data_IF_606175154962
#
_entry.id   IF_606175154962
#
_cell.length_a   1.000
_cell.length_b   1.000
_cell.length_c   1.000
_cell.angle_alpha   90.00
_cell.angle_beta   90.00
_cell.angle_gamma   90.00
#
_symmetry.space_group_name_H-M   'P 1'
#
loop_
_entity.id
_entity.type
_entity.pdbx_description
1 polymer ?
#
# COMPACT_ATOMS: atom_id res chain seq x y z
N UNK A 1 -15.76 -2.81 -18.27
CA UNK A 1 -14.55 -3.58 -18.37
C UNK A 1 -13.78 -4.50 -17.44
N UNK A 2 -14.04 -5.58 -17.45
CA UNK A 2 -13.03 -6.78 -16.89
C UNK A 2 -11.70 -6.90 -17.13
N UNK A 3 -10.81 -6.95 -16.61
CA UNK A 3 -9.12 -7.01 -16.86
C UNK A 3 -9.08 -8.15 -16.30
N UNK A 4 -9.58 -8.99 -16.66
CA UNK A 4 -9.46 -10.97 -15.84
C UNK A 4 -8.65 -11.85 -16.73
N UNK A 5 -9.21 -11.57 -18.00
CA UNK A 5 -8.16 -12.40 -18.41
C UNK A 5 -7.12 -11.92 -19.46
N UNK A 6 -6.54 -10.68 -18.73
CA UNK A 6 -5.02 -10.55 -18.89
C UNK A 6 -4.37 -9.91 -18.04
N UNK A 7 -4.64 -10.48 -16.67
CA UNK A 7 -3.87 -10.60 -15.74
C UNK A 7 -3.13 -11.85 -15.55
N UNK A 8 -2.00 -12.30 -15.17
CA UNK A 8 -1.09 -13.44 -15.37
C UNK A 8 -0.93 -13.44 -13.55
N UNK A 9 -1.59 -14.03 -12.50
CA UNK A 9 -1.03 -13.96 -11.07
C UNK A 9 0.45 -14.27 -11.36
N UNK A 10 1.58 -13.82 -11.12
CA UNK A 10 2.43 -14.20 -10.86
C UNK A 10 2.97 -14.55 -9.30
N UNK A 11 4.22 -16.11 -9.28
CA UNK A 11 4.51 -16.57 -8.21
C UNK A 11 5.04 -15.71 -7.36
N UNK A 12 5.27 -15.82 -6.54
CA UNK A 12 6.39 -15.18 -5.42
C UNK A 12 7.13 -15.57 -4.04
N UNK A 13 7.71 -15.75 -3.90
CA UNK A 13 8.62 -16.31 -2.68
C UNK A 13 8.03 -15.57 -1.09
N UNK A 14 7.82 -14.14 -1.65
CA UNK A 14 7.22 -13.26 -0.89
C UNK A 14 5.63 -13.54 -0.16
N UNK A 15 4.89 -13.53 1.04
CA UNK A 15 3.82 -13.62 0.89
C UNK A 15 3.14 -11.92 1.11
N UNK A 16 2.45 -11.51 0.57
CA UNK A 16 2.17 -10.23 0.48
C UNK A 16 0.55 -9.93 1.03
N UNK A 17 0.58 -9.29 2.20
CA UNK A 17 -0.78 -9.75 2.89
C UNK A 17 -1.11 -7.46 2.64
N UNK A 18 -2.79 -7.93 2.05
CA UNK A 18 -2.85 -5.91 1.54
C UNK A 18 -4.17 -5.97 2.60
N UNK A 19 -3.76 -5.04 3.90
CA UNK A 19 -5.05 -4.57 4.73
C UNK A 19 -5.59 -3.30 4.33
N UNK A 20 -6.53 -4.02 3.76
CA UNK A 20 -7.63 -2.48 2.89
C UNK A 20 -8.77 -1.95 3.77
N UNK A 21 -8.30 -0.87 4.15
CA UNK A 21 -9.47 0.12 4.64
C UNK A 21 -11.21 -0.06 3.94
N UNK A 22 -12.14 -0.59 5.12
CA UNK A 22 -13.69 -1.01 4.51
C UNK A 22 -14.28 0.18 3.76
N UNK A 23 -13.70 1.73 4.41
CA UNK A 23 -14.20 2.70 3.00
C UNK A 23 -14.03 2.33 1.95
N UNK A 24 -12.35 2.22 1.12
CA UNK A 24 -11.91 2.04 0.51
C UNK A 24 -12.45 0.96 -0.40
N UNK A 25 -12.89 -0.27 0.24
CA UNK A 25 -13.12 -0.92 -0.09
C UNK A 25 -14.66 -1.04 -1.01
N UNK A 26 -15.67 -0.08 -0.25
CA UNK A 26 -16.80 0.04 -0.34
C UNK A 26 -17.20 1.52 -1.25
N UNK A 27 -16.13 2.10 -1.35
CA UNK A 27 -16.37 2.91 -2.88
C UNK A 27 -15.68 3.06 -3.69
N UNK A 28 -14.53 2.11 -3.83
CA UNK A 28 -14.30 2.02 -5.08
C UNK A 28 -13.75 0.64 -5.19
N UNK A 29 -14.90 0.40 -6.47
CA UNK A 29 -14.57 -1.02 -7.27
C UNK A 29 -13.35 -0.97 -7.35
N UNK A 30 -12.33 -0.21 -8.28
CA UNK A 30 -11.24 -0.34 -8.66
C UNK A 30 -10.27 0.42 -8.16
N UNK A 31 -9.45 -0.62 -6.97
CA UNK A 31 -8.68 0.50 -6.19
C UNK A 31 -6.86 -0.72 -6.35
N UNK A 32 -6.12 0.37 -6.52
CA UNK A 32 -4.53 -0.25 -6.29
C UNK A 32 -4.42 -1.86 -5.82
N UNK A 33 -5.26 -1.44 -4.59
CA UNK A 33 -4.84 -3.04 -3.63
C UNK A 33 -5.61 -4.35 -4.19
N UNK A 34 -6.78 -4.24 -4.52
CA UNK A 34 -7.19 -4.90 -5.15
C UNK A 34 -6.80 -5.48 -6.92
N UNK A 35 -6.15 -4.87 -7.49
CA UNK A 35 -5.49 -4.97 -8.23
C UNK A 35 -3.99 -6.05 -8.47
N UNK A 36 -3.09 -5.31 -7.33
CA UNK A 36 -2.23 -5.91 -6.33
C UNK A 36 -2.44 -7.58 -6.33
N UNK A 37 -3.93 -7.08 -5.81
CA UNK A 37 -3.92 -8.95 -5.10
C UNK A 37 -4.18 -9.61 -6.47
N UNK A 38 -4.48 -9.32 -7.34
CA UNK A 38 -5.09 -10.36 -9.05
C UNK A 38 -3.43 -10.42 -9.32
N UNK A 39 -2.91 -9.50 -9.37
CA UNK A 39 -1.45 -9.76 -9.66
C UNK A 39 -0.23 -10.68 -9.33
N UNK A 40 -0.48 -11.05 -7.55
CA UNK A 40 0.70 -11.69 -6.92
C UNK A 40 -0.17 -13.49 -6.71
N UNK A 41 -0.12 -14.17 -7.49
CA UNK A 41 -0.37 -15.46 -6.58
C UNK A 41 -0.95 -16.24 -5.76
N UNK A 42 0.04 -15.64 -4.79
CA UNK A 42 0.07 -15.88 -3.23
C UNK A 42 0.01 -14.01 -2.02
N UNK A 43 -1.01 -14.20 -2.72
CA UNK A 43 -1.41 -12.59 -2.04
C UNK A 43 -2.79 -12.92 -1.26
N UNK A 44 -2.54 -11.82 0.34
CA UNK A 44 -4.06 -12.36 0.68
C UNK A 44 -4.58 -10.74 0.53
N UNK A 45 -5.98 -10.61 0.28
CA UNK A 45 -6.79 -9.22 0.63
C UNK A 45 -7.51 -9.10 1.77
N UNK A 46 -7.39 -8.85 2.82
CA UNK A 46 -8.00 -8.44 4.16
C UNK A 46 -8.86 -7.61 4.63
N UNK A 47 -9.47 -7.24 4.37
CA UNK A 47 -10.61 -6.00 4.71
C UNK A 47 -10.78 -6.15 6.26
N UNK A 48 -10.35 -4.46 6.76
CA UNK A 48 -10.38 -4.21 8.14
C UNK A 48 -9.71 -2.61 8.68
N UNK A 49 -10.12 -2.15 9.55
CA UNK A 49 -9.79 -1.29 10.34
C UNK A 49 -8.96 -1.23 11.72
N UNK A 50 -9.04 -2.54 12.25
CA UNK A 50 -8.50 -2.99 13.63
C UNK A 50 -8.30 -4.35 12.99
N UNK A 51 -7.05 -4.58 13.84
CA UNK A 51 -6.30 -5.34 13.20
C UNK A 51 -6.11 -6.91 14.37
N UNK A 52 -6.19 -6.44 15.75
CA UNK A 52 -5.31 -7.16 16.89
C UNK A 52 -6.29 -8.35 17.02
N UNK A 53 -7.52 -8.73 17.31
CA UNK A 53 -8.06 -9.70 16.79
C UNK A 53 -8.47 -10.07 15.94
N UNK A 54 -8.00 -9.87 14.86
CA UNK A 54 -8.51 -10.20 13.50
C UNK A 54 -7.36 -11.88 13.38
N UNK A 55 -8.16 -13.09 13.38
CA UNK A 55 -7.88 -14.10 13.61
C UNK A 55 -6.61 -14.50 12.38
N UNK A 56 -6.96 -14.32 11.14
CA UNK A 56 -6.37 -14.50 9.97
C UNK A 56 -5.20 -13.83 10.21
N UNK A 57 -4.80 -12.17 10.29
CA UNK A 57 -3.96 -11.41 10.14
C UNK A 57 -2.63 -11.73 11.32
N UNK A 58 -3.36 -12.01 12.73
CA UNK A 58 -2.55 -12.60 14.21
C UNK A 58 -2.17 -14.09 13.53
N UNK A 59 -2.64 -15.02 13.28
CA UNK A 59 -2.07 -16.21 12.87
C UNK A 59 -1.39 -16.34 11.72
N UNK A 60 -0.97 -15.19 10.61
CA UNK A 60 0.23 -14.90 9.76
C UNK A 60 1.56 -14.01 10.82
N UNK A 61 1.33 -13.40 11.69
CA UNK A 61 1.96 -12.65 12.45
C UNK A 61 2.79 -13.75 13.34
N UNK A 62 2.31 -14.44 14.08
CA UNK A 62 2.35 -15.37 15.31
C UNK A 62 3.04 -16.99 14.52
N UNK A 63 3.15 -17.19 13.03
CA UNK A 63 3.18 -18.42 12.99
C UNK A 63 4.80 -18.27 12.58
N UNK A 64 5.84 -19.23 13.48
CA UNK A 64 7.00 -19.49 13.35
C UNK A 64 7.53 -19.77 12.15
N UNK A 65 7.03 -20.42 11.00
CA UNK A 65 7.73 -20.36 9.77
C UNK A 65 7.47 -19.15 8.73
N UNK A 66 6.80 -17.73 9.88
CA UNK A 66 6.81 -16.63 8.77
C UNK A 66 7.69 -15.28 9.27
N UNK A 67 8.40 -14.64 8.53
CA UNK A 67 9.04 -13.54 9.21
C UNK A 67 7.75 -12.08 9.16
N UNK A 68 7.14 -11.61 9.74
CA UNK A 68 6.15 -10.78 9.09
C UNK A 68 6.98 -9.24 9.24
N UNK A 69 6.34 -8.75 8.18
CA UNK A 69 7.31 -7.65 8.23
C UNK A 69 6.07 -6.22 7.37
N UNK A 70 6.12 -4.96 8.21
CA UNK A 70 5.48 -3.40 7.66
C UNK A 70 6.01 -2.80 6.51
N UNK A 71 5.43 -2.79 5.50
CA UNK A 71 6.18 -2.04 4.49
C UNK A 71 5.53 -0.10 4.86
N UNK A 72 6.09 0.23 5.18
CA UNK A 72 5.90 1.70 5.96
C UNK A 72 6.85 2.48 6.14
N UNK A 73 7.48 3.58 6.11
CA UNK A 73 8.50 4.49 5.57
C UNK A 73 8.39 5.04 7.61
N UNK A 74 9.74 5.20 8.08
CA UNK A 74 10.04 5.47 9.45
C UNK A 74 11.39 5.86 9.70
N UNK A 75 11.70 6.53 10.77
CA UNK A 75 13.13 6.72 10.98
C UNK A 75 13.89 4.97 11.52
N UNK A 76 12.79 4.37 11.98
CA UNK A 76 13.48 3.25 12.33
C UNK A 76 13.02 1.74 11.40
N UNK A 77 12.51 2.21 9.83
CA UNK A 77 12.57 1.41 8.98
C UNK A 77 13.83 1.03 8.44
N UNK A 78 14.19 -0.14 7.99
CA UNK A 78 15.06 -1.40 7.15
C UNK A 78 15.03 -0.66 5.62
N UNK A 79 15.93 -0.23 5.36
CA UNK A 79 15.95 0.04 3.71
C UNK A 79 16.41 -0.97 2.74
N UNK A 80 15.55 -1.77 2.43
CA UNK A 80 15.87 -2.36 1.30
C UNK A 80 16.99 -2.47 0.01
N UNK A 81 16.72 -1.28 -0.51
CA UNK A 81 17.46 -0.44 -1.33
C UNK A 81 18.99 -0.36 -1.16
N UNK A 82 19.11 -0.52 0.37
CA UNK A 82 20.17 -0.40 0.57
C UNK A 82 21.10 -1.80 1.13
N UNK A 83 20.12 -3.00 0.35
CA UNK A 83 20.66 -3.64 1.19
C UNK A 83 20.21 -4.48 2.67
N UNK A 84 19.70 -3.41 3.50
CA UNK A 84 19.57 -4.02 4.79
C UNK A 84 18.57 -4.72 5.30
N UNK A 85 18.30 -5.78 4.12
CA UNK A 85 17.30 -6.95 4.78
C UNK A 85 18.35 -7.73 3.30
N UNK A 86 18.96 -9.09 4.36
CA UNK A 86 19.27 -10.18 3.90
C UNK A 86 18.46 -11.79 4.03
N UNK A 87 18.78 -12.53 3.46
CA UNK A 87 18.07 -13.82 3.69
C UNK A 87 18.39 -14.65 5.23
N UNK A 88 19.71 -13.88 6.04
CA UNK A 88 20.29 -14.68 7.19
C UNK A 88 19.17 -13.57 7.98
N UNK A 89 18.41 -12.60 7.89
CA UNK A 89 17.64 -12.08 8.88
C UNK A 89 16.30 -12.70 9.27
N UNK A 90 15.65 -13.50 8.38
CA UNK A 90 14.74 -14.36 8.10
C UNK A 90 14.79 -15.77 8.44
N UNK A 91 16.16 -16.48 8.24
CA UNK A 91 16.94 -17.75 8.50
C UNK A 91 16.14 -19.12 8.24
N UNK A 92 15.54 -19.17 7.03
CA UNK A 92 14.67 -19.69 6.06
C UNK A 92 13.14 -19.96 6.15
N UNK A 93 12.92 -18.66 7.12
CA UNK A 93 11.03 -18.73 7.17
C UNK A 93 10.99 -17.78 6.07
N UNK A 94 9.53 -17.89 5.74
CA UNK A 94 8.73 -16.73 4.56
C UNK A 94 8.81 -15.56 5.19
N UNK A 95 9.35 -14.78 4.16
CA UNK A 95 8.81 -13.62 4.19
C UNK A 95 7.60 -12.91 3.93
N UNK A 96 6.85 -12.12 5.21
CA UNK A 96 5.21 -11.92 4.96
C UNK A 96 5.39 -10.39 5.12
N UNK A 97 4.50 -9.88 3.85
CA UNK A 97 5.07 -7.86 4.08
C UNK A 97 3.26 -7.50 4.15
N UNK A 98 3.21 -7.13 4.93
CA UNK A 98 2.17 -6.14 5.35
C UNK A 98 1.97 -5.00 4.64
N UNK A 99 1.20 -4.72 3.81
CA UNK A 99 0.66 -3.39 2.45
C UNK A 99 -0.76 -2.43 3.65
N UNK A 100 -0.44 -1.21 4.00
CA UNK A 100 -1.53 -0.65 4.31
C UNK A 100 -2.69 -0.09 3.39
N UNK A 101 -3.60 -0.51 2.58
CA UNK A 101 -4.65 0.23 1.46
C UNK A 101 -5.89 0.98 1.96
N UNK A 102 -5.22 2.33 1.98
CA UNK A 102 -6.34 3.45 2.24
C UNK A 102 -5.62 4.97 2.02
N UNK A 103 -6.14 5.57 2.07
CA UNK A 103 -5.62 7.00 2.25
C UNK A 103 -4.72 7.08 3.79
N UNK A 104 -3.95 8.05 3.47
CA UNK A 104 -3.24 8.30 4.66
C UNK A 104 -4.23 8.73 6.21
N UNK A 105 -4.80 9.51 5.92
CA UNK A 105 -6.03 10.05 6.95
C UNK A 105 -6.40 8.52 7.30
N UNK A 106 -6.91 7.29 6.89
CA UNK A 106 -7.30 5.87 7.17
C UNK A 106 -6.56 5.33 7.89
N UNK A 107 -5.98 5.19 6.98
CA UNK A 107 -3.93 4.40 7.58
C UNK A 107 -3.69 4.40 8.68
N UNK A 108 -3.10 5.93 8.94
CA UNK A 108 -2.77 6.26 9.94
C UNK A 108 -3.49 5.30 11.47
N UNK A 109 -4.90 6.06 12.00
CA UNK A 109 -5.78 5.21 12.76
C UNK A 109 -5.67 3.98 12.59
N UNK A 110 -5.59 3.17 11.43
CA UNK A 110 -6.03 2.03 11.30
C UNK A 110 -4.54 1.32 11.77
N UNK A 111 -3.37 1.68 11.64
CA UNK A 111 -1.99 1.40 12.38
C UNK A 111 -1.64 1.72 13.54
N UNK A 112 -2.34 2.78 13.78
CA UNK A 112 -2.13 3.04 15.64
C UNK A 112 -2.61 2.02 16.33
N UNK A 113 -4.30 1.76 15.89
CA UNK A 113 -5.33 0.95 16.41
C UNK A 113 -5.07 -0.74 15.85
N UNK A 114 -4.09 -0.84 15.84
CA UNK A 114 -3.34 -1.97 15.14
C UNK A 114 -2.01 -2.17 16.10
N UNK A 115 -1.91 -2.54 17.57
CA UNK A 115 -0.71 -2.53 17.95
C UNK A 115 0.57 -3.85 17.52
N UNK A 116 -0.04 -5.02 16.99
CA UNK A 116 0.23 -6.02 16.41
C UNK A 116 1.25 -5.75 15.14
N UNK A 117 0.13 -4.91 14.33
CA UNK A 117 1.12 -4.30 13.12
C UNK A 117 2.01 -3.18 13.60
N UNK A 118 2.34 -2.30 14.84
CA UNK A 118 3.41 -1.23 14.93
C UNK A 118 4.38 -2.40 15.79
N UNK A 119 3.90 -3.42 16.29
CA UNK A 119 5.22 -4.71 16.61
C UNK A 119 6.07 -4.60 15.61
N UNK A 120 5.50 -4.66 14.09
CA UNK A 120 6.73 -5.51 13.36
C UNK A 120 7.38 -4.47 12.59
N UNK A 121 8.88 -5.48 12.55
CA UNK A 121 10.29 -4.76 11.93
C UNK A 121 9.67 -4.22 10.67
N UNK A 122 9.58 -2.95 10.59
CA UNK A 122 9.48 -1.89 9.34
C UNK A 122 10.52 -1.68 8.30
N UNK A 123 9.75 -1.81 6.94
CA UNK A 123 10.65 -1.82 6.04
C UNK A 123 9.67 -0.74 4.67
N UNK A 124 11.22 -0.08 3.90
CA UNK A 124 11.49 0.17 3.10
C UNK A 124 11.99 0.87 2.33
N UNK A 125 11.87 1.58 1.04
CA UNK A 125 12.81 1.64 -0.04
C UNK A 125 12.97 2.86 -0.05
N UNK A 126 13.92 3.70 -0.33
CA UNK A 126 13.86 5.05 -1.09
C UNK A 126 14.51 5.38 -2.20
N UNK A 127 14.95 4.44 -2.97
CA UNK A 127 15.06 4.60 -4.34
C UNK A 127 13.86 4.49 -5.41
N UNK A 128 12.51 4.70 -4.53
CA UNK A 128 11.37 4.66 -5.93
C UNK A 128 10.90 5.68 -6.92
N UNK A 129 10.78 5.33 -8.48
CA UNK A 129 10.19 6.27 -8.92
C UNK A 129 9.55 6.97 -8.43
N UNK A 130 9.86 7.82 -8.97
CA UNK A 130 8.23 9.44 -8.57
C UNK A 130 6.70 8.82 -8.98
N UNK A 131 5.98 9.09 -8.47
CA UNK A 131 4.57 8.06 -8.54
C UNK A 131 3.72 8.19 -10.04
N UNK A 132 3.43 7.09 -10.84
CA UNK A 132 2.83 7.14 -12.16
C UNK A 132 1.31 7.18 -11.78
N UNK A 133 1.19 7.95 -10.96
CA UNK A 133 -0.36 7.96 -10.69
C UNK A 133 -1.23 9.09 -10.83
N UNK A 134 -1.34 9.29 -11.92
CA UNK A 134 -1.38 10.96 -12.92
C UNK A 134 -2.40 11.40 -12.27
N UNK A 135 -3.67 10.61 -11.73
CA UNK A 135 -5.44 11.59 -11.25
C UNK A 135 -5.26 11.35 -9.64
N UNK A 136 -4.76 10.95 -8.47
CA UNK A 136 -4.88 10.75 -7.55
C UNK A 136 -3.76 11.67 -7.19
N UNK A 137 -3.89 12.98 -6.32
CA UNK A 137 -2.84 13.80 -5.99
C UNK A 137 -2.17 13.44 -4.56
N UNK A 138 -0.88 12.63 -4.87
CA UNK A 138 -0.26 12.17 -3.89
C UNK A 138 -0.04 13.31 -2.32
N UNK A 139 0.00 12.66 -1.72
CA UNK A 139 0.29 13.67 -0.53
C UNK A 139 1.35 14.53 -0.53
N UNK A 140 2.51 13.77 -0.44
CA UNK A 140 3.81 13.90 -0.76
C UNK A 140 4.47 12.85 -1.59
N UNK A 141 5.77 14.05 -2.19
CA UNK A 141 6.51 12.93 -3.21
C UNK A 141 7.03 11.88 -2.52
N UNK A 142 7.36 10.94 -2.97
CA UNK A 142 7.37 9.52 -2.57
C UNK A 142 6.11 8.63 -1.97
N UNK A 143 4.81 9.27 -2.08
CA UNK A 143 3.58 8.66 -1.93
C UNK A 143 3.24 7.51 -2.91
N UNK A 144 3.43 6.15 -3.07
CA UNK A 144 2.85 5.52 -3.58
C UNK A 144 2.00 4.86 -4.00
N UNK A 145 0.62 4.14 -5.04
CA UNK A 145 0.08 3.56 -4.63
C UNK A 145 -0.04 2.34 -4.06
N UNK A 146 -0.66 1.01 -3.16
CA UNK A 146 -0.32 -0.14 -3.16
C UNK A 146 0.34 -0.90 -4.42
N UNK A 147 -0.28 -0.39 -5.83
CA UNK A 147 0.34 -1.21 -6.34
C UNK A 147 1.75 -0.72 -6.71
N UNK A 148 2.10 0.31 -7.16
CA UNK A 148 3.65 0.96 -7.17
C UNK A 148 4.30 0.46 -5.78
N UNK A 149 3.70 0.56 -4.79
CA UNK A 149 4.65 0.06 -3.69
C UNK A 149 5.02 -1.49 -3.29
N UNK A 150 4.38 -2.69 -4.08
CA UNK A 150 4.37 -3.58 -4.47
C UNK A 150 5.09 -3.92 -5.61
N UNK A 151 5.47 -3.15 -6.82
CA UNK A 151 6.22 -3.30 -7.66
C UNK A 151 7.40 -2.75 -7.35
N UNK A 152 7.15 -2.06 -6.68
CA UNK A 152 8.93 -1.46 -6.47
C UNK A 152 9.53 -2.22 -5.10
N UNK A 153 8.72 -2.79 -4.39
CA UNK A 153 9.49 -3.49 -3.49
C UNK A 153 9.73 -5.11 -4.65
N UNK A 154 8.98 -5.72 -5.02
CA UNK A 154 9.73 -6.50 -5.88
C UNK A 154 10.52 -6.56 -6.72
N UNK A 155 10.89 -5.66 -7.33
CA UNK A 155 12.22 -5.08 -7.98
C UNK A 155 13.37 -4.95 -6.88
N UNK A 156 13.77 -4.31 -6.04
CA UNK A 156 14.80 -4.43 -5.21
C UNK A 156 14.53 -5.96 -3.93
N UNK A 157 13.56 -6.42 -4.06
CA UNK A 157 13.80 -8.27 -3.46
C UNK A 157 14.31 -9.02 -4.59
N UNK A 158 14.06 -9.06 -6.02
CA UNK A 158 14.38 -9.58 -6.99
C UNK A 158 15.65 -9.20 -7.13
N UNK A 159 16.31 -8.02 -7.43
CA UNK A 159 17.95 -7.34 -7.14
C UNK A 159 18.44 -8.25 -6.36
N UNK A 160 18.29 -8.49 -4.89
CA UNK A 160 18.94 -9.19 -3.81
C UNK A 160 18.72 -10.82 -4.04
N UNK A 161 18.19 -11.21 -4.92
CA UNK A 161 17.78 -12.84 -4.82
C UNK A 161 16.67 -13.48 -3.83
N UNK A 162 16.23 -12.39 -2.98
CA UNK A 162 15.36 -12.75 -2.26
C UNK A 162 13.98 -13.09 -2.53
N UNK A 163 13.49 -12.42 -4.06
CA UNK A 163 12.64 -12.90 -4.94
C UNK A 163 12.59 -13.21 -6.05
N UNK A 164 11.83 -13.49 -6.82
CA UNK A 164 11.91 -13.34 -8.34
C UNK A 164 10.68 -12.85 -9.27
N UNK A 165 11.02 -11.73 -9.38
CA UNK A 165 9.69 -10.95 -9.85
C UNK A 165 9.61 -10.54 -11.77
N UNK A 166 9.11 -12.23 -12.28
CA UNK A 166 9.12 -12.34 -13.65
C UNK A 166 8.26 -11.49 -14.38
N UNK A 167 7.57 -10.71 -14.12
CA UNK A 167 6.48 -10.06 -15.35
C UNK A 167 6.81 -8.68 -14.49
N UNK A 168 7.57 -7.61 -14.52
CA UNK A 168 7.07 -6.27 -13.70
C UNK A 168 6.41 -5.32 -14.73
N UNK A 169 6.26 -5.51 -15.88
CA UNK A 169 5.72 -4.72 -16.79
C UNK A 169 3.81 -4.83 -16.08
N UNK A 170 3.59 -6.16 -15.96
CA UNK A 170 2.34 -6.26 -15.93
C UNK A 170 1.62 -5.18 -15.31
N UNK A 171 2.53 -5.33 -14.43
CA UNK A 171 1.48 -4.43 -12.48
C UNK A 171 1.43 -2.66 -13.69
N UNK A 172 2.25 -2.35 -14.04
CA UNK A 172 2.37 -1.23 -14.49
C UNK A 172 1.37 -0.89 -15.41
N UNK A 173 1.36 -1.76 -16.53
CA UNK A 173 0.50 -2.44 -17.86
C UNK A 173 -0.88 -1.79 -17.31
N UNK A 174 -1.49 -2.33 -16.29
CA UNK A 174 -2.96 -3.29 -15.61
C UNK A 174 -3.22 -1.61 -15.03
N UNK A 175 -1.87 -1.20 -14.18
CA UNK A 175 -2.65 0.31 -13.58
C UNK A 175 -2.25 1.29 -14.43
N UNK A 176 -1.70 1.28 -15.82
CA UNK A 176 -2.59 2.18 -16.54
C UNK A 176 -3.39 2.80 -17.27
N UNK A 177 -3.52 1.35 -17.60
CA UNK A 177 -4.85 0.59 -17.88
C UNK A 177 -5.93 1.14 -17.12
N UNK A 178 -6.00 0.61 -16.01
CA UNK A 178 -6.70 1.43 -14.96
C UNK A 178 -7.13 2.91 -14.98
N UNK A 179 -6.09 3.54 -14.98
CA UNK A 179 -6.75 4.65 -15.06
C UNK A 179 -6.80 5.55 -16.22
N UNK A 180 -6.83 4.78 -17.13
CA UNK A 180 -7.14 5.38 -18.60
C UNK A 180 -8.78 5.47 -18.31
N UNK A 181 -9.46 4.29 -17.46
CA UNK A 181 -10.60 4.18 -17.62
C UNK A 181 -11.48 4.51 -16.98
N UNK A 182 -10.10 4.86 -15.37
CA UNK A 182 -10.67 5.93 -14.52
C UNK A 182 -11.36 7.49 -15.00
N UNK A 183 -10.86 7.56 -15.91
CA UNK A 183 -10.30 9.28 -16.66
C UNK A 183 -11.85 8.89 -17.49
N UNK A 184 -11.72 8.19 -18.47
CA UNK A 184 -12.82 7.64 -19.21
C UNK A 184 -14.35 7.85 -18.54
N UNK A 185 -14.33 7.18 -17.85
CA UNK A 185 -15.66 7.04 -16.62
C UNK A 185 -16.42 8.67 -16.20
N UNK A 186 -15.03 9.53 -15.15
CA UNK A 186 -15.14 10.60 -15.43
C UNK A 186 -15.69 11.68 -16.27
N UNK A 187 -15.31 11.38 -17.13
CA UNK A 187 -15.66 12.28 -18.26
C UNK A 187 -16.98 11.71 -18.96
N UNK A 188 -17.59 11.02 -18.92
CA UNK A 188 -18.36 10.06 -19.25
C UNK A 188 -19.82 10.93 -18.10
N UNK A 189 -19.52 10.59 -17.02
CA UNK A 189 -20.25 11.10 -15.55
C UNK A 189 -20.50 12.79 -15.64
N UNK A 190 -19.52 13.38 -16.49
CA UNK A 190 -19.35 14.72 -16.41
C UNK A 190 -20.50 15.38 -17.50
N UNK A 191 -20.64 14.54 -18.78
CA UNK A 191 -21.33 14.57 -20.21
C UNK A 191 -22.40 14.03 -19.76
N UNK A 192 -22.49 13.46 -19.32
CA UNK A 192 -24.29 12.93 -18.47
C UNK A 192 -24.93 13.88 -17.91
N UNK A 193 -24.34 14.30 -17.19
CA UNK A 193 -25.06 15.03 -15.54
C UNK A 193 -25.42 13.71 -14.60
N UNK A 194 -25.00 12.76 -14.65
CA UNK A 194 -24.76 11.97 -13.63
C UNK A 194 -23.77 12.26 -12.27
N UNK A 195 -24.50 13.18 -11.45
CA UNK A 195 -23.42 13.30 -10.44
C UNK A 195 -23.56 11.80 -9.33
N UNK A 196 -21.88 11.53 -8.93
CA UNK A 196 -22.42 10.31 -7.84
C UNK A 196 -23.07 10.86 -6.84
N UNK A 197 -23.91 10.22 -6.08
CA UNK A 197 -24.70 10.57 -4.89
C UNK A 197 -23.94 10.92 -3.86
N UNK A 198 -24.03 12.36 -3.40
CA UNK A 198 -22.76 12.39 -2.18
C UNK A 198 -23.93 12.32 -1.35
N UNK A 199 -24.00 11.40 -0.75
CA UNK A 199 -24.80 10.71 0.34
C UNK A 199 -24.06 11.89 2.00
N UNK A 200 -25.55 12.59 2.31
CA UNK A 200 -25.57 13.84 3.26
C UNK A 200 -25.71 13.13 4.23
N UNK A 201 -24.33 12.72 5.35
CA UNK A 201 -24.20 12.69 6.39
C UNK A 201 -23.68 13.53 7.16
N UNK A 202 -24.44 14.53 7.78
CA UNK A 202 -24.15 15.79 8.03
C UNK A 202 -22.77 16.15 8.96
N UNK A 203 -22.15 16.96 8.84
CA UNK A 203 -21.62 17.98 9.93
C UNK A 203 -20.89 19.02 9.48
N UNK A 204 -21.92 20.38 9.84
CA UNK A 204 -22.07 21.65 9.71
C UNK A 204 -20.32 21.84 10.19
N UNK A 205 -19.65 22.27 9.50
CA UNK A 205 -18.87 23.12 9.74
C UNK A 205 -18.02 24.09 9.33
N UNK A 206 -18.29 25.31 9.82
CA UNK A 206 -17.92 26.85 9.00
C UNK A 206 -16.18 27.23 9.33
N UNK A 207 -15.93 27.54 7.78
CA UNK A 207 -14.53 27.71 7.38
C UNK A 207 -13.85 28.48 8.13
N UNK A 208 -12.70 28.84 9.15
CA UNK A 208 -11.73 29.26 9.87
C UNK A 208 -10.23 29.56 9.50
N UNK A 209 -10.06 30.96 8.56
CA UNK A 209 -8.70 31.02 7.76
C UNK A 209 -7.53 32.32 9.18
N UNK A 210 -7.43 30.64 9.59
CA UNK A 210 -6.27 31.43 10.29
C UNK A 210 -5.80 29.75 10.96
N UNK A 211 -4.69 29.26 10.63
CA UNK A 211 -3.40 28.52 11.35
C UNK A 211 -2.65 28.12 10.42
N UNK A 212 -1.15 29.17 10.26
CA UNK A 212 -0.11 28.78 9.35
C UNK A 212 0.36 26.94 10.05
N UNK A 213 0.64 26.03 9.04
CA UNK A 213 0.84 24.32 9.85
C UNK A 213 2.59 24.85 8.98
N UNK A 214 2.70 24.58 10.22
CA UNK A 214 4.34 23.90 10.63
C UNK A 214 5.04 23.00 9.90
N UNK A 215 5.91 23.84 9.29
CA UNK A 215 6.55 22.67 8.47
C UNK A 215 7.77 21.93 9.13
N UNK A 216 7.93 20.55 9.03
CA UNK A 216 8.32 19.60 9.87
C UNK A 216 9.89 20.06 9.22
N UNK A 217 10.94 20.46 10.19
CA UNK A 217 12.21 21.00 10.05
C UNK A 217 12.74 19.92 10.91
N UNK A 218 13.73 18.89 9.80
CA UNK A 218 14.23 18.29 10.60
C UNK A 218 15.37 18.70 12.21
N UNK A 219 15.01 18.32 13.00
CA UNK A 219 15.84 18.40 14.43
C UNK A 219 17.32 17.24 14.62
N UNK A 220 18.37 18.08 13.88
CA UNK A 220 19.59 17.73 14.27
C UNK A 220 19.75 18.27 15.93
N UNK A 221 19.71 17.04 16.92
CA UNK A 221 20.03 16.82 18.27
C UNK A 221 21.51 16.29 18.89
N UNK A 222 22.57 17.51 18.25
CA UNK A 222 23.48 17.35 19.43
C UNK A 222 23.46 16.89 20.56
N UNK A 223 24.66 16.38 20.84
CA UNK A 223 25.53 16.26 22.14
C UNK A 223 25.04 15.19 23.08
N UNK A 224 26.11 14.44 23.44
CA UNK A 224 27.12 14.93 24.34
C UNK A 224 28.49 14.34 23.74
#
# INVERSE_FOLDING_TARGET
MCWCGQIKPMPSRTKFVILMHPYEHRRVKLNTGRLTHFCLADSELIVGDRFDNHDRVQSLIHDPANFPVLLYPGSDARDLSKGELAEDDFVGRRLVVFLLDGTWRKVRPMLRESLSLQALPKIMFSEAAPSRYLFKKQPEPGCLSTLEAAHELLLVLDRYGLDDYSQPDQMLDLFMSMQVYQVNRERENRKTGSVPKKDRSGANTRFNPSKRRKVFTSQKRDQA
#
